data_IF_095915494780
#
_entry.id   IF_095915494780
#
_cell.length_a   1.000
_cell.length_b   1.000
_cell.length_c   1.000
_cell.angle_alpha   90.00
_cell.angle_beta   90.00
_cell.angle_gamma   90.00
#
_symmetry.space_group_name_H-M   'P 1'
#
loop_
_entity.id
_entity.type
_entity.pdbx_description
1 polymer ?
#
# COMPACT_ATOMS: atom_id res chain seq x y z
N UNK A 1 -27.49 -33.72 22.04
CA UNK A 1 -26.98 -32.87 20.61
C UNK A 1 -26.37 -31.84 20.86
N UNK A 2 -25.16 -32.37 20.38
CA UNK A 2 -24.19 -30.63 20.74
C UNK A 2 -23.80 -30.05 19.07
N UNK A 3 -25.01 -28.93 19.53
CA UNK A 3 -24.13 -27.86 17.97
C UNK A 3 -22.89 -27.09 18.13
N UNK A 4 -22.22 -27.82 17.68
CA UNK A 4 -21.21 -26.92 17.85
C UNK A 4 -20.83 -25.33 16.99
N UNK A 5 -21.00 -24.47 18.13
CA UNK A 5 -20.65 -22.55 16.84
C UNK A 5 -19.62 -22.97 16.34
N UNK A 6 -19.91 -22.69 14.92
CA UNK A 6 -18.69 -22.20 13.79
C UNK A 6 -18.04 -21.07 14.41
N UNK A 7 -17.94 -20.30 15.25
CA UNK A 7 -16.73 -19.24 14.89
C UNK A 7 -15.97 -19.26 13.63
N UNK A 8 -16.57 -17.63 12.93
CA UNK A 8 -15.88 -17.90 11.56
C UNK A 8 -13.81 -17.81 12.01
N UNK A 9 -13.48 -18.96 11.27
CA UNK A 9 -12.30 -19.24 11.45
C UNK A 9 -11.50 -17.63 11.58
N UNK A 10 -10.57 -17.47 12.40
CA UNK A 10 -9.88 -16.76 12.68
C UNK A 10 -9.46 -17.05 10.95
N UNK A 11 -9.09 -16.11 10.17
CA UNK A 11 -8.31 -16.18 8.76
C UNK A 11 -6.90 -16.65 9.30
N UNK A 12 -6.52 -17.43 8.53
CA UNK A 12 -5.03 -18.54 8.68
C UNK A 12 -4.34 -17.05 8.55
N UNK A 13 -3.31 -17.23 9.55
CA UNK A 13 -2.18 -16.88 9.79
C UNK A 13 -1.31 -16.72 7.90
N UNK A 14 -1.12 -15.91 7.24
CA UNK A 14 -0.71 -15.57 5.88
C UNK A 14 -1.16 -14.76 5.33
N UNK A 15 -0.27 -13.96 4.31
CA UNK A 15 -0.28 -13.05 3.20
C UNK A 15 -1.40 -12.69 2.39
N UNK A 16 -2.17 -11.91 2.22
CA UNK A 16 -3.74 -11.99 1.57
C UNK A 16 -3.01 -12.22 -0.24
N UNK A 17 -3.23 -12.94 -1.57
CA UNK A 17 -3.16 -13.16 -2.16
C UNK A 17 -3.26 -11.96 -3.03
N UNK A 18 -4.29 -10.87 -2.63
CA UNK A 18 -4.53 -9.57 -3.25
C UNK A 18 -4.37 -8.60 -2.37
N UNK A 19 -4.36 -7.24 -2.47
CA UNK A 19 -4.32 -6.04 -1.88
C UNK A 19 -4.34 -4.65 -2.49
N UNK A 20 -4.33 -3.51 -1.94
CA UNK A 20 -4.16 -2.76 -2.67
C UNK A 20 -2.70 -1.51 -1.89
N UNK A 21 -1.66 -2.12 -2.40
CA UNK A 21 0.04 -1.82 -2.00
C UNK A 21 -0.23 -0.30 -1.76
N UNK A 22 0.18 0.20 -0.56
CA UNK A 22 0.46 1.30 -0.14
C UNK A 22 1.59 2.08 -0.95
N UNK A 23 1.45 2.76 -2.08
CA UNK A 23 2.92 3.31 -2.95
C UNK A 23 3.34 4.41 -2.30
N UNK A 24 2.68 5.04 -1.69
CA UNK A 24 2.67 6.63 -1.99
C UNK A 24 1.59 7.41 -0.56
N UNK A 25 2.28 7.92 0.14
CA UNK A 25 1.88 8.48 1.35
C UNK A 25 1.70 9.85 1.02
N UNK A 26 0.76 11.04 1.05
CA UNK A 26 0.88 12.26 0.99
C UNK A 26 1.53 12.62 2.25
N UNK A 27 2.25 13.76 2.21
CA UNK A 27 2.60 14.68 3.53
C UNK A 27 1.39 15.38 4.09
N UNK A 28 1.04 15.58 5.13
CA UNK A 28 0.29 16.52 5.71
C UNK A 28 -1.05 15.89 5.71
N UNK A 29 -1.49 14.48 4.97
CA UNK A 29 -2.69 13.97 4.70
C UNK A 29 -3.29 12.84 5.98
N UNK A 30 -4.54 12.73 5.77
CA UNK A 30 -5.30 11.97 6.66
C UNK A 30 -4.97 10.36 6.72
N UNK A 31 -4.28 9.77 5.34
CA UNK A 31 -3.37 8.34 5.54
C UNK A 31 -1.94 8.90 6.45
N UNK A 32 -1.37 9.97 6.46
CA UNK A 32 -0.22 10.06 6.97
C UNK A 32 -0.28 9.99 8.75
N UNK A 33 -1.31 10.94 9.25
CA UNK A 33 -1.85 10.98 10.12
C UNK A 33 -2.38 10.11 10.93
N UNK A 34 -3.10 8.62 10.02
CA UNK A 34 -3.20 7.55 10.66
C UNK A 34 -2.41 6.39 11.03
N UNK A 35 -0.95 6.81 10.18
CA UNK A 35 0.16 6.22 10.44
C UNK A 35 0.34 4.67 9.30
N UNK A 36 -0.48 4.94 7.85
CA UNK A 36 0.05 4.35 6.99
C UNK A 36 1.80 4.19 6.83
N UNK A 37 2.51 2.91 6.52
CA UNK A 37 3.75 2.51 6.66
C UNK A 37 3.27 2.24 4.78
N UNK A 38 4.09 3.46 3.89
CA UNK A 38 3.94 2.89 2.07
C UNK A 38 5.24 1.88 2.17
N UNK A 39 5.23 1.40 1.02
CA UNK A 39 5.52 0.03 0.44
C UNK A 39 4.95 -1.03 1.07
N UNK A 40 4.91 -1.34 2.33
CA UNK A 40 4.67 -1.76 3.69
C UNK A 40 2.92 -2.44 3.56
N UNK A 41 2.06 -0.91 3.58
CA UNK A 41 0.73 -1.38 3.75
C UNK A 41 0.23 -2.11 2.57
N UNK A 42 -0.79 -3.00 2.88
CA UNK A 42 -1.65 -3.19 1.74
C UNK A 42 -3.37 -3.52 2.09
N UNK A 43 -4.01 -2.80 1.86
CA UNK A 43 -5.45 -2.30 2.35
C UNK A 43 -6.02 -3.48 1.76
N UNK A 44 -6.87 -4.33 2.47
CA UNK A 44 -7.34 -5.33 2.03
C UNK A 44 -8.94 -5.01 2.48
N UNK A 45 -9.62 -4.48 3.59
CA UNK A 45 -10.72 -4.05 3.76
C UNK A 45 -11.34 -2.79 3.88
N UNK A 46 -12.61 -2.22 3.97
CA UNK A 46 -12.83 -0.70 4.35
C UNK A 46 -14.02 -1.37 5.17
N UNK A 47 -14.25 -1.25 6.79
CA UNK A 47 -15.64 -1.09 7.72
C UNK A 47 -15.99 -2.39 7.27
N UNK A 48 -14.86 -3.85 7.75
CA UNK A 48 -15.36 -5.16 7.66
C UNK A 48 -15.80 -5.73 6.38
N UNK A 49 -15.24 -4.91 4.87
CA UNK A 49 -15.80 -5.83 3.88
C UNK A 49 -14.80 -5.61 3.25
N UNK A 50 -14.48 -6.67 2.21
CA UNK A 50 -13.23 -6.76 1.64
C UNK A 50 -13.08 -5.88 0.38
N UNK A 51 -12.02 -5.24 0.25
CA UNK A 51 -11.90 -4.49 -1.06
C UNK A 51 -11.67 -5.27 -2.55
N UNK A 52 -11.62 -6.50 -2.29
CA UNK A 52 -10.92 -7.42 -3.26
C UNK A 52 -11.94 -8.52 -3.19
N UNK A 53 -12.88 -9.36 -3.90
CA UNK A 53 -13.80 -10.50 -4.01
C UNK A 53 -13.29 -11.18 -5.17
N UNK A 54 -12.82 -12.62 -4.95
CA UNK A 54 -12.85 -13.35 -6.10
C UNK A 54 -14.03 -13.90 -6.63
N UNK A 55 -15.32 -13.60 -5.78
CA UNK A 55 -16.09 -13.88 -6.24
C UNK A 55 -17.22 -12.85 -7.13
N UNK A 56 -16.65 -11.96 -7.55
CA UNK A 56 -17.04 -10.81 -8.28
C UNK A 56 -15.84 -10.29 -9.23
N UNK A 57 -15.55 -10.67 -10.73
CA UNK A 57 -14.39 -10.16 -11.16
C UNK A 57 -14.76 -9.10 -12.13
N UNK A 58 -16.68 -8.52 -12.22
CA UNK A 58 -16.79 -7.54 -12.50
C UNK A 58 -16.59 -5.65 -12.06
N UNK A 59 -15.46 -6.05 -11.03
CA UNK A 59 -14.76 -4.98 -10.20
C UNK A 59 -13.59 -4.78 -11.08
N UNK A 60 -13.20 -5.27 -12.00
CA UNK A 60 -12.02 -4.94 -12.73
C UNK A 60 -11.45 -4.22 -13.14
N UNK A 61 -12.47 -2.86 -12.49
CA UNK A 61 -11.59 -1.49 -12.17
C UNK A 61 -10.76 -1.72 -10.39
N UNK A 62 -11.26 -2.09 -10.03
CA UNK A 62 -10.42 -1.94 -8.48
C UNK A 62 -10.59 -0.66 -7.70
N UNK A 63 -11.65 -0.21 -8.51
CA UNK A 63 -11.70 1.29 -8.20
C UNK A 63 -13.67 1.43 -7.00
N UNK A 64 -13.76 0.63 -7.97
CA UNK A 64 -15.62 0.64 -6.51
C UNK A 64 -15.46 0.45 -5.48
N UNK A 65 -14.67 -0.42 -5.08
CA UNK A 65 -14.87 -0.99 -3.51
C UNK A 65 -14.26 0.59 -2.74
N UNK A 66 -13.58 1.45 -3.74
CA UNK A 66 -13.28 2.80 -2.83
C UNK A 66 -14.09 4.21 -2.93
N UNK A 67 -15.12 3.65 -3.41
CA UNK A 67 -16.11 4.68 -3.54
C UNK A 67 -16.79 5.21 -2.84
N UNK A 68 -16.92 3.96 -1.37
CA UNK A 68 -17.61 4.52 -0.05
C UNK A 68 -17.29 5.62 0.65
N UNK A 69 -15.56 5.78 0.51
CA UNK A 69 -14.72 7.18 0.91
C UNK A 69 -15.65 8.28 0.53
N UNK A 70 -16.13 8.56 -0.67
CA UNK A 70 -17.16 9.84 -1.07
C UNK A 70 -18.35 9.58 0.10
N UNK A 71 -18.96 8.94 0.02
CA UNK A 71 -20.10 9.00 0.82
C UNK A 71 -19.50 8.89 2.71
N UNK A 72 -18.68 9.21 3.10
CA UNK A 72 -17.84 9.04 4.50
C UNK A 72 -17.19 10.02 4.79
N UNK A 73 -16.82 11.49 3.70
CA UNK A 73 -15.96 12.13 3.69
C UNK A 73 -16.75 12.95 5.51
N UNK A 74 -15.23 13.19 6.43
CA UNK A 74 -15.84 13.81 7.32
C UNK A 74 -16.49 12.57 8.56
N UNK A 75 -16.72 11.46 8.21
CA UNK A 75 -16.64 10.50 9.32
C UNK A 75 -15.70 9.61 9.52
N UNK A 76 -15.72 8.95 10.31
CA UNK A 76 -14.52 7.92 10.73
C UNK A 76 -14.74 6.58 9.88
N UNK A 77 -13.93 6.46 8.84
CA UNK A 77 -13.92 4.75 8.31
C UNK A 77 -12.82 3.99 9.10
N UNK A 78 -12.80 2.58 9.26
CA UNK A 78 -11.61 1.48 9.56
C UNK A 78 -11.41 0.64 8.16
N UNK A 79 -10.24 1.08 8.14
CA UNK A 79 -9.56 0.39 6.88
C UNK A 79 -9.09 -0.98 7.66
N UNK A 80 -9.40 -2.40 7.12
CA UNK A 80 -8.48 -3.43 7.35
C UNK A 80 -7.23 -3.27 6.56
N UNK A 81 -5.74 -3.34 7.15
CA UNK A 81 -5.00 -3.01 6.66
C UNK A 81 -3.62 -4.00 7.15
N UNK A 82 -3.30 -5.06 5.56
CA UNK A 82 -1.96 -6.12 6.16
C UNK A 82 -0.60 -5.47 6.13
N UNK A 83 -0.02 -5.58 6.88
CA UNK A 83 1.26 -4.99 6.82
C UNK A 83 2.55 -6.13 6.60
N UNK A 84 3.05 -6.41 5.24
CA UNK A 84 4.02 -7.05 5.01
C UNK A 84 5.28 -6.98 5.36
N UNK A 85 5.84 -6.11 6.87
CA UNK A 85 6.86 -5.60 7.12
C UNK A 85 7.03 -6.78 8.60
N UNK A 86 5.25 -6.36 9.08
CA UNK A 86 5.21 -7.76 10.15
C UNK A 86 4.72 -8.74 10.55
N UNK A 87 4.19 -8.70 9.03
CA UNK A 87 2.88 -9.93 8.26
C UNK A 87 1.87 -10.05 9.63
N UNK A 88 1.28 -8.74 9.49
CA UNK A 88 0.37 -8.49 10.54
C UNK A 88 -0.79 -8.16 9.79
N UNK A 89 -2.52 -8.31 10.43
CA UNK A 89 -3.18 -7.58 9.86
C UNK A 89 -3.98 -6.77 10.75
N UNK A 90 -4.01 -5.51 10.36
CA UNK A 90 -4.03 -4.21 11.23
C UNK A 90 -5.16 -3.68 11.16
N UNK A 91 -6.13 -2.82 11.57
CA UNK A 91 -7.32 -1.77 11.78
C UNK A 91 -6.84 -0.31 11.45
N UNK A 92 -7.00 0.17 10.96
CA UNK A 92 -6.41 1.69 10.91
C UNK A 92 -7.41 2.71 11.11
N UNK A 93 -8.08 3.25 11.67
CA UNK A 93 -8.92 4.43 11.09
C UNK A 93 -8.84 5.71 10.95
N UNK A 94 -9.44 5.86 10.24
CA UNK A 94 -9.03 7.40 9.32
C UNK A 94 -10.56 7.92 9.14
N UNK A 95 -10.31 9.37 8.80
CA UNK A 95 -11.59 10.26 8.74
C UNK A 95 -10.70 10.75 7.18
N UNK A 96 -11.81 10.72 6.35
CA UNK A 96 -11.64 10.79 4.91
C UNK A 96 -11.89 12.27 4.68
N UNK A 97 -10.92 13.31 4.07
CA UNK A 97 -11.10 14.43 4.20
C UNK A 97 -10.26 15.13 2.54
N UNK A 98 -11.18 16.37 2.42
CA UNK A 98 -10.64 17.01 0.88
C UNK A 98 -9.59 18.52 1.27
N UNK A 99 -10.28 18.50 3.03
CA UNK A 99 -9.52 20.10 3.25
C UNK A 99 -7.85 20.18 3.19
N UNK A 100 -7.46 18.92 3.61
CA UNK A 100 -6.06 18.65 3.18
C UNK A 100 -5.16 19.26 1.99
N UNK A 101 -6.26 18.76 0.94
CA UNK A 101 -5.56 18.80 -0.79
C UNK A 101 -6.25 19.92 -1.13
N UNK A 102 -7.12 20.51 -0.61
CA UNK A 102 -7.79 21.75 -1.54
C UNK A 102 -6.88 23.08 -1.81
N UNK A 103 -6.25 23.04 -2.84
CA UNK A 103 -6.15 24.31 -3.47
C UNK A 103 -6.65 25.53 -3.83
N UNK A 104 -7.28 26.60 -2.97
CA UNK A 104 -7.51 27.56 -3.88
C UNK A 104 -6.98 28.35 -5.19
N UNK A 105 -5.60 27.82 -5.17
CA UNK A 105 -5.06 28.28 -6.49
C UNK A 105 -4.97 27.39 -7.53
N UNK A 106 -5.77 26.05 -7.60
CA UNK A 106 -6.18 25.28 -8.64
C UNK A 106 -7.43 24.27 -8.64
N UNK A 107 -8.18 25.14 -8.92
CA UNK A 107 -9.73 25.03 -8.86
C UNK A 107 -9.93 23.74 -9.87
N UNK A 108 -9.02 23.44 -10.68
CA UNK A 108 -9.37 21.74 -11.39
C UNK A 108 -8.70 20.91 -10.70
N UNK A 109 -7.72 20.50 -10.06
CA UNK A 109 -7.46 19.35 -9.45
C UNK A 109 -8.89 18.65 -8.33
N UNK A 110 -8.68 17.63 -8.93
CA UNK A 110 -9.55 16.81 -7.89
C UNK A 110 -8.79 16.78 -6.35
N UNK A 111 -9.28 17.26 -5.44
CA UNK A 111 -8.51 16.83 -4.11
C UNK A 111 -8.53 15.34 -3.77
N UNK A 112 -7.81 14.73 -2.98
CA UNK A 112 -7.83 13.37 -2.67
C UNK A 112 -8.38 13.66 -1.08
N UNK A 113 -9.13 12.26 -0.72
CA UNK A 113 -9.72 12.35 0.51
C UNK A 113 -8.46 11.60 1.45
N UNK A 114 -8.02 11.07 1.07
CA UNK A 114 -6.46 10.41 1.79
C UNK A 114 -5.76 10.54 1.90
N UNK A 115 -5.17 10.81 1.14
CA UNK A 115 -3.41 11.26 -0.25
C UNK A 115 -2.74 9.66 -0.10
N UNK A 116 -3.46 8.80 -0.32
CA UNK A 116 -2.96 7.32 -0.63
C UNK A 116 -2.69 7.18 -2.31
N UNK A 117 -2.08 6.87 -2.93
CA UNK A 117 -1.50 6.15 -4.41
C UNK A 117 -1.33 4.41 -4.25
N UNK A 118 -2.31 3.90 -4.72
CA UNK A 118 -2.21 2.54 -4.46
C UNK A 118 -2.02 1.68 -4.96
N UNK A 119 -1.42 0.36 -5.76
CA UNK A 119 -2.01 -0.28 -6.63
C UNK A 119 -2.60 -1.61 -6.33
N UNK A 120 -3.42 -2.37 -6.92
CA UNK A 120 -3.89 -3.52 -7.08
C UNK A 120 -2.95 -4.58 -7.06
N UNK A 121 -2.20 -5.70 -6.03
CA UNK A 121 -1.22 -6.43 -6.44
C UNK A 121 -1.17 -7.54 -5.52
N UNK A 122 -0.57 -8.64 -6.13
CA UNK A 122 -0.06 -9.74 -4.57
C UNK A 122 1.53 -9.31 -3.76
N UNK A 123 1.01 -9.08 -2.69
CA UNK A 123 2.10 -9.11 -1.82
C UNK A 123 3.57 -9.44 -1.91
N UNK A 124 3.53 -10.77 -2.42
CA UNK A 124 5.01 -11.40 -2.33
C UNK A 124 5.50 -10.82 -3.93
N UNK A 125 4.78 -10.43 -4.85
CA UNK A 125 5.12 -10.04 -5.95
C UNK A 125 6.04 -9.05 -5.92
N UNK A 126 5.37 -7.85 -5.30
CA UNK A 126 5.44 -6.38 -5.29
C UNK A 126 6.67 -6.23 -4.09
N UNK A 127 7.18 -7.23 -3.03
CA UNK A 127 8.31 -6.98 -2.15
C UNK A 127 9.51 -7.82 -3.38
N UNK A 128 9.23 -8.06 -3.93
CA UNK A 128 10.59 -8.76 -5.06
C UNK A 128 11.30 -7.90 -6.08
N UNK A 129 9.43 -6.87 -6.58
CA UNK A 129 10.13 -5.91 -7.37
C UNK A 129 10.58 -4.59 -6.87
N UNK A 130 12.08 -4.67 -6.49
CA UNK A 130 13.00 -3.63 -6.29
C UNK A 130 13.77 -3.24 -6.28
N UNK A 131 14.12 -2.41 -6.58
CA UNK A 131 15.57 -2.01 -6.99
C UNK A 131 16.38 -0.88 -6.17
N UNK A 132 17.40 -1.66 -5.52
CA UNK A 132 18.54 -1.05 -4.71
C UNK A 132 19.55 -0.17 -5.16
N UNK A 133 19.08 1.42 -4.56
CA UNK A 133 20.09 2.03 -5.04
C UNK A 133 21.80 2.09 -4.48
N UNK A 134 22.62 1.75 -5.20
CA UNK A 134 24.07 1.17 -4.63
C UNK A 134 24.90 3.05 -4.83
N UNK A 135 25.98 2.98 -5.15
CA UNK A 135 26.63 3.81 -5.59
C UNK A 135 26.31 5.29 -6.32
N UNK A 136 25.98 6.31 -6.22
CA UNK A 136 25.85 7.11 -6.99
C UNK A 136 27.23 8.27 -7.47
N UNK A 137 27.22 8.66 -8.49
CA UNK A 137 28.38 9.50 -8.96
C UNK A 137 28.13 10.95 -9.17
N UNK A 138 29.11 11.86 -8.49
CA UNK A 138 28.64 13.19 -8.47
C UNK A 138 28.31 13.97 -9.60
N UNK A 139 27.27 14.83 -10.01
CA UNK A 139 26.93 15.20 -11.51
C UNK A 139 26.10 14.25 -11.70
N UNK A 140 26.03 13.02 -11.96
CA UNK A 140 25.11 12.25 -12.25
C UNK A 140 23.74 12.75 -12.51
N UNK A 141 22.75 12.24 -13.32
CA UNK A 141 21.31 12.31 -13.43
C UNK A 141 20.86 11.93 -12.47
N UNK A 142 21.59 10.53 -11.81
CA UNK A 142 20.74 9.72 -10.19
C UNK A 142 21.21 10.87 -8.96
N UNK A 143 22.39 11.36 -9.09
CA UNK A 143 22.75 12.89 -8.04
C UNK A 143 21.72 14.11 -8.08
N UNK A 144 22.00 14.45 -9.23
CA UNK A 144 21.02 15.45 -10.11
C UNK A 144 19.37 15.45 -9.70
N UNK A 145 18.47 13.92 -9.41
CA UNK A 145 17.70 14.00 -8.98
C UNK A 145 17.58 13.52 -7.36
N UNK A 146 18.60 13.22 -7.07
CA UNK A 146 18.36 13.12 -5.30
C UNK A 146 18.51 12.07 -5.12
N UNK A 147 18.84 10.93 -5.48
CA UNK A 147 18.92 9.66 -5.25
C UNK A 147 20.27 9.72 -4.26
N UNK A 148 19.66 8.72 -3.24
CA UNK A 148 20.58 8.40 -1.80
C UNK A 148 20.89 7.27 -2.03
N UNK A 149 22.78 6.96 -2.22
CA UNK A 149 23.11 5.65 -2.00
C UNK A 149 23.05 4.91 -0.84
N UNK A 150 23.03 3.79 -1.29
CA UNK A 150 22.64 2.53 -0.52
C UNK A 150 21.24 2.69 0.54
N UNK A 151 20.82 4.13 0.88
CA UNK A 151 19.70 4.40 1.35
C UNK A 151 18.29 3.84 0.79
N UNK A 152 17.78 4.54 -0.73
CA UNK A 152 17.02 4.67 -1.45
C UNK A 152 16.81 3.29 -2.29
N UNK A 153 15.43 3.00 -2.55
CA UNK A 153 15.18 1.54 -2.88
C UNK A 153 13.79 2.50 -4.34
N UNK A 154 13.81 1.85 -5.61
CA UNK A 154 13.09 2.66 -6.07
C UNK A 154 11.87 1.02 -6.31
N UNK A 155 10.86 1.38 -5.99
CA UNK A 155 9.78 0.92 -6.08
C UNK A 155 8.29 0.80 -7.12
N UNK A 156 8.61 1.58 -7.92
CA UNK A 156 8.05 1.83 -8.94
C UNK A 156 8.17 3.11 -9.83
N UNK A 157 6.99 3.49 -10.77
CA UNK A 157 7.34 4.88 -11.65
C UNK A 157 5.58 5.24 -11.89
N UNK A 158 5.45 6.33 -12.06
CA UNK A 158 4.23 6.53 -12.51
C UNK A 158 3.56 6.43 -13.60
N UNK A 159 4.50 5.76 -14.83
CA UNK A 159 3.75 4.87 -15.58
C UNK A 159 3.48 3.23 -15.89
N UNK A 160 3.75 3.02 -14.65
CA UNK A 160 2.99 1.06 -14.38
C UNK A 160 3.83 0.48 -13.55
N UNK A 161 3.96 -0.97 -13.49
CA UNK A 161 4.29 -1.81 -12.62
C UNK A 161 6.04 -2.15 -13.14
N UNK A 162 6.57 -2.93 -12.54
CA UNK A 162 7.67 -3.29 -13.01
C UNK A 162 8.16 -4.71 -12.17
N UNK A 163 8.00 -5.94 -13.21
CA UNK A 163 7.76 -7.10 -12.95
C UNK A 163 9.29 -7.66 -13.40
N UNK A 164 10.10 -7.53 -14.07
CA UNK A 164 11.02 -8.18 -14.34
C UNK A 164 12.14 -7.69 -14.57
N UNK A 165 13.72 -8.09 -13.53
CA UNK A 165 14.30 -7.02 -13.29
C UNK A 165 15.38 -6.31 -13.98
N UNK A 166 14.95 -7.05 -15.67
CA UNK A 166 15.26 -5.86 -16.95
C UNK A 166 14.40 -4.67 -16.88
N UNK A 167 13.36 -4.44 -16.85
CA UNK A 167 12.14 -3.69 -16.71
C UNK A 167 12.81 -2.44 -16.50
N UNK A 168 13.07 -1.94 -14.93
CA UNK A 168 13.58 -1.05 -14.82
C UNK A 168 14.69 -0.43 -15.88
N UNK A 169 15.38 -1.57 -16.28
CA UNK A 169 16.97 -0.76 -17.19
C UNK A 169 16.31 -0.31 -18.45
N UNK A 170 14.98 -1.26 -19.07
CA UNK A 170 14.51 -0.85 -20.15
C UNK A 170 13.92 0.71 -19.86
N UNK A 171 13.26 0.42 -18.66
CA UNK A 171 12.44 1.67 -18.84
C UNK A 171 13.39 2.91 -18.62
N UNK A 172 14.42 2.96 -18.59
CA UNK A 172 15.75 4.00 -18.07
C UNK A 172 16.16 4.45 -19.92
N UNK A 173 16.22 3.54 -20.44
CA UNK A 173 16.47 3.37 -21.89
C UNK A 173 15.49 4.04 -22.37
N UNK A 174 14.45 3.79 -22.20
CA UNK A 174 12.92 4.25 -23.04
C UNK A 174 13.23 5.55 -22.94
N UNK A 175 13.34 6.13 -21.48
CA UNK A 175 13.29 7.86 -21.26
C UNK A 175 15.05 8.66 -21.45
N UNK A 176 15.45 7.63 -22.14
CA UNK A 176 16.70 8.89 -22.42
C UNK A 176 16.19 10.12 -23.09
N UNK A 177 16.97 11.17 -22.36
CA UNK A 177 17.15 12.55 -22.64
C UNK A 177 15.00 13.08 -22.35
N UNK A 178 14.81 12.19 -21.56
CA UNK A 178 13.66 12.61 -20.89
C UNK A 178 12.84 12.09 -19.37
N UNK A 179 12.37 13.30 -18.75
CA UNK A 179 11.62 13.21 -17.41
C UNK A 179 11.09 11.84 -17.60
N UNK A 180 11.60 10.73 -16.37
CA UNK A 180 11.47 9.76 -15.23
C UNK A 180 10.95 10.03 -14.36
N UNK A 181 9.90 9.86 -13.68
CA UNK A 181 9.12 10.09 -12.36
C UNK A 181 9.20 8.61 -11.58
N UNK A 182 10.04 8.36 -10.85
CA UNK A 182 10.19 7.05 -9.81
C UNK A 182 9.13 7.18 -8.84
N UNK A 183 8.92 6.15 -7.93
CA UNK A 183 8.51 6.13 -6.32
C UNK A 183 10.12 5.19 -5.54
N UNK A 184 10.30 6.15 -4.96
CA UNK A 184 11.47 6.18 -4.15
C UNK A 184 11.38 5.92 -2.76
N UNK A 185 11.30 4.59 -2.08
CA UNK A 185 11.26 4.33 -0.94
C UNK A 185 13.07 4.45 -0.18
N UNK A 186 13.20 5.25 0.83
CA UNK A 186 14.31 5.35 1.76
C UNK A 186 14.08 4.57 2.67
N UNK A 187 14.93 3.90 3.28
CA UNK A 187 15.37 2.78 4.30
C UNK A 187 15.51 3.10 5.87
N UNK A 188 16.37 4.44 5.77
CA UNK A 188 16.93 5.37 6.42
C UNK A 188 15.46 6.63 7.37
N UNK A 189 14.52 6.70 6.11
CA UNK A 189 13.68 7.86 7.01
C UNK A 189 12.17 6.96 6.87
N UNK A 190 12.26 5.61 6.44
CA UNK A 190 10.53 5.19 6.62
C UNK A 190 9.65 5.70 6.07
N UNK A 191 10.32 6.29 4.68
CA UNK A 191 9.24 7.52 3.65
C UNK A 191 9.28 6.87 2.13
N UNK A 192 8.38 7.43 1.65
CA UNK A 192 8.19 7.14 -0.03
C UNK A 192 8.53 8.64 -0.49
N UNK A 193 9.09 8.60 -1.45
CA UNK A 193 9.20 10.09 -2.51
C UNK A 193 9.10 9.57 -4.08
N UNK A 194 8.61 10.83 -4.51
CA UNK A 194 8.56 11.11 -5.86
C UNK A 194 10.42 11.59 -6.19
N UNK A 195 10.76 10.59 -7.34
CA UNK A 195 12.03 11.54 -7.62
C UNK A 195 12.08 11.63 -9.41
N UNK A 196 12.48 12.67 -9.74
CA UNK A 196 12.07 13.04 -11.21
C UNK A 196 13.88 13.08 -11.65
N UNK A 197 14.02 12.24 -12.53
CA UNK A 197 15.32 11.69 -12.90
C UNK A 197 15.40 12.10 -14.66
N UNK A 198 16.12 12.74 -14.99
CA UNK A 198 16.31 12.55 -16.38
C UNK A 198 17.57 11.96 -17.02
N UNK A 199 17.43 10.77 -17.77
CA UNK A 199 18.56 9.84 -18.43
C UNK A 199 19.08 10.27 -19.11
N UNK A 200 20.55 10.16 -19.01
CA UNK A 200 21.65 10.48 -20.42
C UNK A 200 23.04 9.95 -20.41
N UNK A 201 23.46 9.96 -21.89
CA UNK A 201 24.77 9.46 -22.07
C UNK A 201 26.04 10.41 -21.96
N UNK A 202 25.20 11.76 -22.18
CA UNK A 202 25.79 12.88 -22.65
C UNK A 202 26.48 13.44 -21.17
N UNK A 203 25.93 13.01 -19.82
CA UNK A 203 26.80 14.01 -18.78
C UNK A 203 28.26 13.69 -17.85
N UNK A 204 29.14 12.90 -19.13
CA UNK A 204 30.43 12.94 -18.85
C UNK A 204 31.03 11.49 -18.06
N UNK A 205 29.88 10.29 -17.69
CA UNK A 205 30.26 9.56 -17.20
C UNK A 205 29.43 8.22 -17.78
N UNK A 206 29.80 6.78 -17.28
CA UNK A 206 29.40 5.67 -17.15
C UNK A 206 27.64 5.35 -17.32
N UNK A 207 27.18 5.06 -17.95
CA UNK A 207 25.69 5.00 -18.23
C UNK A 207 24.48 5.60 -18.33
N UNK A 208 23.35 5.73 -18.33
CA UNK A 208 22.36 6.72 -18.17
C UNK A 208 22.08 7.39 -17.09
N UNK A 209 22.63 6.55 -15.96
CA UNK A 209 21.93 7.31 -14.83
C UNK A 209 23.21 7.60 -13.65
N UNK A 210 24.16 7.31 -13.99
CA UNK A 210 25.63 7.05 -13.01
C UNK A 210 25.43 6.83 -12.17
N UNK A 211 24.72 5.56 -11.41
CA UNK A 211 24.46 4.86 -10.05
C UNK A 211 24.63 3.28 -10.35
N UNK A 212 25.21 2.72 -8.93
CA UNK A 212 24.62 1.42 -9.19
C UNK A 212 23.72 1.00 -8.84
N UNK A 213 23.06 -0.08 -9.42
CA UNK A 213 21.97 -0.41 -9.35
C UNK A 213 21.64 -2.29 -8.51
N UNK A 214 21.49 -2.23 -8.00
CA UNK A 214 21.28 -3.70 -6.83
C UNK A 214 19.41 -4.26 -7.73
N UNK A 215 19.35 -5.69 -7.32
CA UNK A 215 18.42 -6.43 -7.74
C UNK A 215 18.50 -7.78 -7.32
N UNK A 216 17.06 -8.46 -6.53
CA UNK A 216 17.17 -9.66 -5.77
C UNK A 216 17.11 -9.56 -4.57
N UNK A 217 17.49 -11.25 -3.89
CA UNK A 217 17.70 -11.43 -2.35
C UNK A 217 18.64 -10.37 -1.39
N UNK A 218 19.19 -9.81 -1.59
CA UNK A 218 20.33 -9.27 -0.94
C UNK A 218 19.89 -7.70 -1.23
N UNK A 219 18.86 -7.27 -2.12
CA UNK A 219 18.57 -5.95 -2.50
C UNK A 219 17.44 -6.05 -2.24
N UNK A 220 16.96 -6.65 -1.54
CA UNK A 220 15.22 -5.83 -1.02
C UNK A 220 15.44 -5.19 0.34
N UNK A 221 14.24 -4.46 0.27
CA UNK A 221 14.37 -3.47 1.46
C UNK A 221 13.89 -4.12 3.12
N UNK A 222 15.37 -3.90 3.54
CA UNK A 222 15.59 -4.79 4.57
C UNK A 222 13.49 -5.04 6.29
N UNK A 223 13.80 -6.03 6.44
CA UNK A 223 13.06 -6.31 7.56
C UNK A 223 13.27 -5.46 8.93
N UNK A 224 12.93 -4.36 9.53
CA UNK A 224 13.06 -4.07 10.50
C UNK A 224 13.54 -4.97 11.46
N UNK A 225 15.01 -4.91 12.13
CA UNK A 225 15.28 -5.99 13.75
C UNK A 225 13.84 -5.74 14.32
N UNK A 226 13.39 -6.98 14.55
CA UNK A 226 12.60 -7.18 15.15
C UNK A 226 13.30 -6.54 16.88
N UNK A 227 12.86 -5.53 18.06
CA UNK A 227 13.61 -5.34 18.88
C UNK A 227 13.96 -6.31 19.82
N UNK A 228 14.58 -7.39 20.33
CA UNK A 228 14.85 -7.62 21.10
C UNK A 228 14.63 -7.52 22.50
N UNK A 229 13.59 -6.73 22.91
CA UNK A 229 12.80 -5.89 23.99
C UNK A 229 11.67 -6.81 24.66
N UNK A 230 11.62 -8.08 23.58
CA UNK A 230 10.78 -9.32 24.54
C UNK A 230 11.86 -9.95 25.00
N UNK A 231 12.46 -9.34 26.20
CA UNK A 231 12.78 -9.93 27.16
C UNK A 231 11.34 -11.05 27.55
N UNK A 232 11.61 -12.18 27.90
CA UNK A 232 10.42 -13.33 28.31
C UNK A 232 10.05 -12.52 29.47
N UNK A 233 9.26 -12.07 29.43
CA UNK A 233 8.30 -11.66 31.21
C UNK A 233 8.20 -12.73 31.91
N UNK A 234 9.63 -12.76 32.94
CA UNK A 234 9.80 -13.70 34.11
C UNK A 234 8.28 -14.16 34.59
N UNK A 235 7.51 -15.51 34.24
CA UNK A 235 6.21 -15.67 34.51
C UNK A 235 5.62 -15.42 35.84
N UNK A 236 4.90 -14.48 36.30
CA UNK A 236 4.32 -14.13 37.51
C UNK A 236 4.14 -15.32 38.34
N UNK A 237 4.70 -15.27 39.68
CA UNK A 237 4.53 -16.64 40.37
C UNK A 237 2.77 -16.71 40.22
N UNK A 238 2.69 -17.91 40.59
CA UNK A 238 1.18 -18.80 40.23
C UNK A 238 0.11 -18.08 41.49
N UNK A 239 -1.06 -17.30 40.79
CA UNK A 239 -1.72 -17.04 41.74
C UNK A 239 -2.62 -18.30 42.01
N UNK A 240 -2.93 -18.46 43.72
CA UNK A 240 -3.80 -18.90 44.28
C UNK A 240 -5.59 -19.39 43.60
N UNK A 241 -5.93 -20.33 43.80
CA UNK A 241 -7.34 -20.56 43.33
C UNK A 241 -8.29 -20.05 44.00
N UNK A 242 -9.13 -19.75 43.62
CA UNK A 242 -10.35 -19.12 44.11
C UNK A 242 -11.81 -19.03 42.88
N UNK A 243 -12.76 -19.72 43.51
CA UNK A 243 -13.88 -20.69 42.24
C UNK A 243 -15.25 -19.96 42.62
N UNK A 244 -15.83 -19.50 42.08
CA UNK A 244 -17.55 -19.40 41.77
C UNK A 244 -17.87 -17.71 41.69
N UNK A 245 -18.90 -18.00 41.10
CA UNK A 245 -20.38 -17.91 40.41
C UNK A 245 -20.76 -17.18 39.26
N UNK A 246 -22.09 -18.07 39.01
CA UNK A 246 -22.46 -17.80 38.11
C UNK A 246 -23.61 -16.95 37.26
N UNK A 247 -23.80 -16.19 36.00
CA UNK A 247 -25.72 -16.05 35.31
C UNK A 247 -26.29 -15.08 35.89
N UNK A 248 -27.63 -14.25 34.71
CA UNK A 248 -27.00 -14.43 33.20
C UNK A 248 -28.06 -12.94 32.68
N UNK A 249 -27.51 -13.06 30.86
CA UNK A 249 -28.33 -12.46 29.88
C UNK A 249 -29.55 -11.29 30.00
N UNK A 250 -29.24 -10.82 29.01
CA UNK A 250 -30.71 -10.31 28.54
C UNK A 250 -30.29 -10.01 26.79
N UNK A 251 -31.63 -10.22 26.42
CA UNK A 251 -31.44 -10.25 24.63
C UNK A 251 -32.58 -8.98 24.02
N UNK A 252 -32.37 -8.93 23.00
CA UNK A 252 -34.01 -8.83 22.04
C UNK A 252 -33.54 -8.25 20.38
N UNK A 253 -34.51 -8.56 19.56
CA UNK A 253 -34.31 -8.55 18.42
C UNK A 253 -34.81 -7.68 17.77
N UNK A 254 -34.94 -7.39 15.94
CA UNK A 254 -35.82 -6.46 15.66
C UNK A 254 -35.27 -6.80 13.69
N UNK A 255 -35.89 -6.71 12.99
CA UNK A 255 -35.88 -7.05 11.79
C UNK A 255 -36.30 -6.10 10.88
N UNK A 256 -35.63 -5.55 9.53
CA UNK A 256 -36.44 -6.31 8.50
C UNK A 256 -36.11 -5.63 7.04
N UNK A 257 -36.36 -6.03 5.88
CA UNK A 257 -35.72 -6.00 4.44
C UNK A 257 -36.44 -4.63 3.62
N UNK A 258 -35.39 -4.96 2.41
CA UNK A 258 -36.12 -4.84 0.70
C UNK A 258 -35.19 -3.98 0.47
N UNK A 259 -34.50 -4.46 -0.74
CA UNK A 259 -34.55 -3.76 -2.00
C UNK A 259 -33.55 -3.18 -2.94
N UNK A 260 -33.02 -3.82 -3.84
CA UNK A 260 -32.11 -2.80 -4.88
C UNK A 260 -32.64 -1.66 -5.63
N UNK A 261 -32.42 -0.70 -5.99
CA UNK A 261 -31.98 -0.05 -7.27
C UNK A 261 -30.51 0.71 -8.15
N UNK A 262 -30.20 0.71 -9.17
CA UNK A 262 -28.74 0.52 -9.57
C UNK A 262 -29.31 2.47 -10.32
N UNK A 263 -28.90 3.64 -10.96
CA UNK A 263 -27.48 2.99 -11.03
C UNK A 263 -26.06 4.06 -11.49
N UNK A 264 -25.79 3.81 -12.68
CA UNK A 264 -25.02 5.15 -13.44
C UNK A 264 -23.37 6.03 -12.98
N UNK A 265 -22.84 5.18 -14.19
CA UNK A 265 -20.97 5.70 -14.01
C UNK A 265 -20.70 6.72 -13.84
N UNK A 266 -19.86 7.61 -13.02
CA UNK A 266 -19.00 8.50 -13.54
C UNK A 266 -18.61 9.43 -12.25
N UNK A 267 -17.38 8.75 -11.70
CA UNK A 267 -16.97 9.25 -10.46
C UNK A 267 -15.71 9.30 -10.02
N UNK A 268 -14.67 10.63 -9.19
CA UNK A 268 -13.66 10.44 -9.09
C UNK A 268 -13.36 9.59 -7.90
N UNK A 269 -12.79 9.06 -7.27
CA UNK A 269 -12.55 8.11 -6.08
C UNK A 269 -11.53 8.95 -5.48
N UNK A 270 -11.85 8.99 -4.01
CA UNK A 270 -11.08 10.09 -3.25
C UNK A 270 -9.38 9.18 -3.05
N UNK A 271 -9.38 8.33 -3.58
CA UNK A 271 -7.82 7.78 -3.73
C UNK A 271 -7.29 8.08 -4.66
N UNK A 272 -5.79 7.95 -5.27
CA UNK A 272 -5.23 7.65 -6.60
C UNK A 272 -5.17 6.16 -7.06
N UNK A 273 -5.91 5.58 -7.28
CA UNK A 273 -5.80 3.68 -7.64
C UNK A 273 -4.86 3.89 -8.76
N UNK A 274 -3.46 3.67 -9.24
CA UNK A 274 -3.43 2.52 -10.46
C UNK A 274 -3.58 1.91 -10.65
N UNK A 275 -4.40 1.62 -11.54
CA UNK A 275 -4.96 0.68 -12.33
C UNK A 275 -4.08 0.28 -13.44
N UNK A 276 -3.65 -0.58 -14.11
CA UNK A 276 -3.34 -1.25 -14.62
C UNK A 276 -3.96 -2.22 -14.75
N UNK A 277 -4.65 -2.35 -16.55
CA UNK A 277 -5.63 -3.06 -16.92
C UNK A 277 -4.62 -4.77 -17.53
N UNK A 278 -4.70 -5.17 -16.82
CA UNK A 278 -3.75 -7.00 -17.20
C UNK A 278 -4.16 -7.21 -18.46
N UNK A 279 -3.94 -6.88 -19.44
CA UNK A 279 -3.85 -7.06 -20.83
C UNK A 279 -3.71 -8.40 -20.62
N UNK A 280 -4.90 -9.45 -20.53
CA UNK A 280 -4.69 -11.06 -20.48
C UNK A 280 -3.85 -11.20 -21.93
N UNK A 281 -2.89 -11.86 -22.54
CA UNK A 281 -2.33 -12.67 -22.95
C UNK A 281 -3.51 -13.56 -23.43
N UNK A 282 -4.03 -13.65 -24.23
CA UNK A 282 -4.61 -14.55 -24.94
C UNK A 282 -3.66 -15.44 -26.10
N UNK A 283 -3.11 -16.58 -24.91
CA UNK A 283 -2.55 -17.67 -26.02
C UNK A 283 -3.05 -18.14 -26.61
N UNK A 284 -2.95 -17.93 -27.92
CA UNK A 284 -3.34 -18.70 -29.25
C UNK A 284 -2.72 -20.12 -29.60
#
# INVERSE_FOLDING_TARGET
>A
MGASESRPEAATQGSPRRGYHVIRVAQGSPAQKAGFEPFFDFCVGIDGRPLYSAQNPADTSGIAPWMVLEEKEGQQVTLSVWNFKYQELRDVRVVPSREWSASPDEPNTNPSLLGLTLRLCDPAEASSHVWHILDVLEGSPADLGGLVPFGDYVIGWTGGSLKDVSDFYELVEKHENRSLTLYVYNSDYNHTREVIIVPNRDWGGEGLLGCGVGFGLLHRIPKPKQSWDNEPELLPPPKAIQQDYATPAFASYGTDDYHVDAPQYGGSTGVTVNVHAEEEEDEL
#
